data_IF_969365485355
#
_entry.id   IF_969365485355
#
_cell.length_a   1.000
_cell.length_b   1.000
_cell.length_c   1.000
_cell.angle_alpha   90.00
_cell.angle_beta   90.00
_cell.angle_gamma   90.00
#
_symmetry.space_group_name_H-M   'P 1'
#
loop_
_entity.id
_entity.type
_entity.pdbx_description
1 polymer ?
#
# COMPACT_ATOMS: atom_id res chain seq x y z
N UNK A 1 -14.83 -17.12 -14.48
CA UNK A 1 -13.46 -17.03 -13.81
C UNK A 1 -13.41 -16.66 -12.33
N UNK A 2 -12.24 -17.26 -11.54
CA UNK A 2 -13.06 -17.16 -10.03
C UNK A 2 -12.16 -15.67 -9.47
N UNK A 3 -13.16 -15.22 -8.66
CA UNK A 3 -13.47 -13.55 -8.02
C UNK A 3 -11.60 -13.55 -7.92
N UNK A 4 -11.21 -12.54 -8.23
CA UNK A 4 -9.46 -11.87 -8.06
C UNK A 4 -10.17 -11.01 -6.74
N UNK A 5 -9.25 -11.11 -5.77
CA UNK A 5 -8.55 -9.77 -5.11
C UNK A 5 -8.71 -8.42 -5.76
N UNK A 6 -8.98 -6.97 -5.14
CA UNK A 6 -8.73 -5.57 -5.88
C UNK A 6 -7.21 -5.75 -5.69
N UNK A 7 -6.66 -6.27 -4.75
CA UNK A 7 -5.13 -6.10 -4.42
C UNK A 7 -4.38 -7.50 -3.61
N UNK A 8 -3.13 -7.66 -4.35
CA UNK A 8 -3.29 -9.15 -3.93
C UNK A 8 -1.59 -8.24 -2.87
N UNK A 9 -1.43 -6.90 -2.85
CA UNK A 9 -0.36 -6.71 -2.47
C UNK A 9 -0.73 -5.05 -1.38
N UNK A 10 -0.71 -5.27 -0.05
CA UNK A 10 -0.71 -3.03 0.47
C UNK A 10 -0.03 -2.42 -0.69
N UNK A 11 -0.81 -1.41 -0.72
CA UNK A 11 0.22 -0.39 -1.60
C UNK A 11 0.67 0.53 -0.50
N UNK A 12 0.90 0.55 1.07
CA UNK A 12 1.09 1.56 1.87
C UNK A 12 2.47 1.00 1.78
N UNK A 13 3.39 2.04 2.61
CA UNK A 13 4.83 1.80 2.93
C UNK A 13 4.43 1.20 4.54
N UNK A 14 4.50 0.06 5.11
CA UNK A 14 4.75 0.36 5.96
C UNK A 14 5.82 0.62 7.34
N UNK A 15 6.58 1.14 6.67
CA UNK A 15 7.64 2.05 7.10
C UNK A 15 6.90 3.31 7.91
N UNK A 16 6.20 3.85 7.20
CA UNK A 16 5.45 4.98 8.07
C UNK A 16 4.55 4.78 8.80
N UNK A 17 3.66 3.40 9.24
CA UNK A 17 3.12 2.72 10.31
C UNK A 17 4.30 2.79 11.37
N UNK A 18 5.27 2.04 11.52
CA UNK A 18 6.66 1.62 12.24
C UNK A 18 7.09 2.76 12.30
N UNK A 19 7.18 4.19 12.11
CA UNK A 19 7.92 5.44 12.46
C UNK A 19 6.65 6.26 13.24
N UNK A 20 5.26 5.74 13.08
CA UNK A 20 4.55 6.47 13.75
C UNK A 20 4.14 5.49 15.27
N UNK A 21 3.84 4.33 15.15
CA UNK A 21 3.70 3.79 16.27
C UNK A 21 4.20 3.25 17.28
N UNK A 22 5.96 3.39 16.49
CA UNK A 22 6.98 3.19 17.62
C UNK A 22 7.16 4.20 18.62
N UNK A 23 7.00 5.54 17.77
CA UNK A 23 6.46 6.63 18.83
C UNK A 23 5.03 6.96 19.67
N UNK A 24 3.94 6.12 19.10
CA UNK A 24 2.62 6.39 19.96
C UNK A 24 1.82 5.12 19.47
N UNK A 25 2.50 3.92 20.82
CA UNK A 25 1.95 2.49 20.52
C UNK A 25 0.51 2.67 21.22
N UNK A 26 -0.07 1.91 20.78
CA UNK A 26 -1.65 1.18 20.85
C UNK A 26 -2.04 -0.06 21.80
N UNK A 27 -2.73 0.25 22.57
CA UNK A 27 -3.18 -1.66 22.75
C UNK A 27 -4.05 -2.62 22.04
N UNK A 28 -4.67 -1.91 20.50
CA UNK A 28 -5.23 -2.45 19.53
C UNK A 28 -4.93 -1.62 18.32
N UNK A 29 -4.75 -2.24 17.57
CA UNK A 29 -4.24 -1.54 16.14
C UNK A 29 -5.21 -2.05 14.97
N UNK A 30 -6.14 -0.73 14.30
CA UNK A 30 -6.94 -1.77 13.46
C UNK A 30 -6.83 -1.23 12.12
N UNK A 31 -6.92 -2.18 11.24
CA UNK A 31 -5.59 -1.51 9.12
C UNK A 31 -6.97 -2.44 8.51
N UNK A 32 -7.12 -1.53 7.34
CA UNK A 32 -7.64 -2.28 6.24
C UNK A 32 -7.05 -3.35 6.14
N UNK A 33 -7.48 -4.56 5.37
CA UNK A 33 -7.28 -6.18 5.34
C UNK A 33 -6.31 -5.75 4.04
N UNK A 34 -6.59 -5.04 2.38
CA UNK A 34 -6.25 -5.09 1.55
C UNK A 34 -4.97 -6.35 0.90
N UNK A 35 -4.55 -6.14 0.76
CA UNK A 35 -3.50 -7.35 0.49
C UNK A 35 -2.66 -7.97 2.21
N UNK A 36 -2.65 -7.72 2.78
CA UNK A 36 -2.22 -7.86 4.17
C UNK A 36 -0.68 -7.75 4.55
N UNK A 37 -0.23 -7.23 3.56
CA UNK A 37 1.72 -7.14 3.64
C UNK A 37 1.85 -6.17 4.78
N UNK A 38 1.51 -5.08 5.04
CA UNK A 38 1.43 -4.07 5.50
C UNK A 38 1.52 -4.56 7.31
N UNK A 39 0.23 -5.49 7.47
CA UNK A 39 -0.15 -6.41 8.61
C UNK A 39 0.97 -7.42 9.13
N UNK A 40 1.35 -7.92 7.85
CA UNK A 40 2.07 -9.51 8.21
C UNK A 40 3.81 -8.41 8.93
N UNK A 41 3.66 -7.34 7.80
CA UNK A 41 5.20 -6.64 8.40
C UNK A 41 5.19 -6.12 9.62
N UNK A 42 3.92 -5.59 10.22
CA UNK A 42 3.88 -4.96 11.66
C UNK A 42 3.76 -6.68 12.31
N UNK A 43 3.21 -7.51 12.65
CA UNK A 43 3.47 -8.61 13.27
C UNK A 43 4.82 -9.65 12.93
N UNK A 44 6.10 -9.21 12.17
CA UNK A 44 6.89 -9.19 12.25
C UNK A 44 7.43 -8.42 13.22
N UNK A 45 6.97 -7.52 13.00
CA UNK A 45 7.91 -5.93 13.72
C UNK A 45 7.67 -6.21 15.34
N UNK A 46 6.70 -7.36 15.66
CA UNK A 46 6.21 -7.71 17.42
C UNK A 46 4.75 -6.59 17.64
N UNK A 47 4.22 -6.15 16.83
CA UNK A 47 3.07 -5.08 17.05
C UNK A 47 2.02 -6.92 16.89
N UNK A 48 1.30 -6.70 18.45
CA UNK A 48 0.24 -7.49 18.63
C UNK A 48 -1.56 -6.92 18.62
N UNK A 49 -2.85 -7.72 18.87
CA UNK A 49 -3.55 -7.25 18.51
C UNK A 49 -3.44 -6.16 16.88
N UNK A 50 -3.67 -6.72 16.06
CA UNK A 50 -3.66 -6.72 14.46
C UNK A 50 -5.25 -6.83 14.21
N UNK A 51 -6.15 -5.98 14.21
CA UNK A 51 -7.24 -6.69 13.43
C UNK A 51 -7.37 -5.85 11.87
N UNK A 52 -7.78 -6.47 11.25
CA UNK A 52 -7.93 -6.54 9.85
C UNK A 52 -9.53 -6.44 9.59
N UNK A 53 -9.27 -5.24 8.52
CA UNK A 53 -11.53 -5.54 8.32
C UNK A 53 -11.32 -5.10 7.20
N UNK A 54 -12.26 -5.79 6.08
CA UNK A 54 -12.58 -5.84 4.91
C UNK A 54 -14.08 -6.22 4.77
N UNK A 55 -14.46 -5.06 3.64
CA UNK A 55 -15.83 -5.63 3.08
C UNK A 55 -16.23 -6.71 2.14
N UNK A 56 -15.00 -7.24 1.52
CA UNK A 56 -14.97 -8.22 0.37
C UNK A 56 -14.19 -9.54 0.88
N UNK A 57 -14.93 -10.26 1.24
CA UNK A 57 -14.66 -11.35 1.35
C UNK A 57 -13.73 -12.26 0.84
N UNK A 58 -13.22 -11.94 -0.52
CA UNK A 58 -12.35 -12.24 -1.70
C UNK A 58 -10.93 -11.75 -0.57
N UNK A 59 -11.04 -10.34 -0.25
CA UNK A 59 -9.53 -9.58 0.05
C UNK A 59 -9.51 -10.26 1.85
N UNK A 60 -9.81 -10.51 2.21
CA UNK A 60 -9.27 -11.58 3.55
C UNK A 60 -9.21 -12.86 3.07
N UNK A 61 -10.09 -13.68 2.22
CA UNK A 61 -9.56 -15.04 2.18
C UNK A 61 -8.49 -15.24 1.39
N UNK A 62 -7.82 -14.11 0.51
CA UNK A 62 -6.61 -13.96 0.32
C UNK A 62 -5.44 -13.50 1.04
N UNK A 63 -6.09 -12.74 2.36
CA UNK A 63 -5.30 -12.51 3.79
C UNK A 63 -5.14 -14.37 3.91
N UNK A 64 -5.98 -14.71 4.64
CA UNK A 64 -5.62 -15.61 5.11
C UNK A 64 -5.00 -16.96 4.26
N UNK A 65 -4.96 -17.16 3.07
CA UNK A 65 -4.10 -17.97 2.20
C UNK A 65 -2.82 -17.38 2.40
N UNK A 66 -2.25 -16.24 2.80
CA UNK A 66 -1.25 -15.97 2.67
C UNK A 66 -0.53 -16.28 3.97
N UNK A 67 -1.29 -16.21 5.01
CA UNK A 67 -1.33 -16.69 6.33
C UNK A 67 -0.70 -18.13 6.62
N UNK A 68 -1.73 -18.81 6.07
CA UNK A 68 -1.44 -20.25 5.53
C UNK A 68 -0.21 -20.69 5.08
N UNK A 69 0.12 -19.89 4.04
CA UNK A 69 0.90 -19.81 2.97
C UNK A 69 2.62 -19.90 3.69
N UNK A 70 2.70 -18.74 4.89
CA UNK A 70 3.81 -18.15 5.51
C UNK A 70 4.28 -19.52 6.55
N UNK A 71 3.31 -20.43 6.60
CA UNK A 71 3.49 -21.97 7.70
C UNK A 71 4.49 -22.99 6.79
N UNK A 72 4.72 -22.64 5.84
CA UNK A 72 5.24 -23.49 4.79
C UNK A 72 6.96 -23.20 4.98
N UNK A 73 7.33 -24.34 4.43
CA UNK A 73 9.06 -24.25 4.23
C UNK A 73 9.65 -22.70 3.21
N UNK A 74 10.47 -22.46 3.35
CA UNK A 74 11.04 -21.14 2.67
C UNK A 74 10.71 -21.23 1.10
N UNK A 75 11.61 -22.26 0.60
CA UNK A 75 11.41 -22.87 -1.08
C UNK A 75 9.96 -22.76 -1.70
N UNK A 76 8.89 -23.61 -0.46
CA UNK A 76 7.75 -23.76 -0.55
C UNK A 76 6.87 -22.59 -0.31
N UNK A 77 7.04 -21.28 0.32
CA UNK A 77 6.49 -20.27 0.47
C UNK A 77 7.10 -19.39 -0.55
N UNK A 78 8.04 -19.37 -1.15
CA UNK A 78 8.60 -18.44 -2.35
C UNK A 78 7.77 -18.87 -3.69
N UNK A 79 7.73 -20.30 -3.83
CA UNK A 79 6.92 -20.93 -5.07
C UNK A 79 5.44 -20.38 -4.90
N UNK A 80 4.33 -20.23 -3.70
CA UNK A 80 2.99 -19.88 -3.47
C UNK A 80 2.79 -18.11 -3.43
N UNK A 81 3.89 -17.87 -2.67
CA UNK A 81 3.86 -16.38 -3.31
C UNK A 81 3.74 -15.94 -4.65
N UNK A 82 5.13 -16.19 -5.20
CA UNK A 82 5.62 -16.01 -6.26
C UNK A 82 6.86 -15.03 -6.09
N UNK A 83 7.34 -15.36 -4.87
CA UNK A 83 8.61 -14.18 -4.54
C UNK A 83 9.95 -15.24 -5.34
N UNK A 84 10.82 -13.61 -5.62
CA UNK A 84 12.23 -14.27 -6.04
C UNK A 84 12.25 -14.86 -7.25
N UNK A 85 12.09 -14.55 -8.47
CA UNK A 85 12.13 -14.99 -9.75
C UNK A 85 10.69 -15.65 -10.43
N UNK A 86 9.67 -15.73 -9.91
CA UNK A 86 8.52 -16.01 -10.24
C UNK A 86 7.19 -14.99 -10.67
N UNK A 87 6.52 -15.03 -11.58
CA UNK A 87 5.53 -14.39 -11.99
C UNK A 87 3.82 -14.63 -11.60
N UNK A 88 3.72 -15.39 -11.33
CA UNK A 88 2.46 -16.42 -10.74
C UNK A 88 2.59 -16.32 -9.52
N UNK A 89 1.78 -16.35 -8.06
CA UNK A 89 1.54 -16.52 -7.02
C UNK A 89 1.09 -15.79 -6.44
N UNK A 90 1.00 -15.55 -4.93
CA UNK A 90 0.07 -14.60 -3.96
C UNK A 90 0.15 -13.07 -4.24
N UNK A 91 1.34 -12.84 -4.36
CA UNK A 91 1.81 -11.78 -4.72
C UNK A 91 1.43 -10.89 -6.44
N UNK A 92 1.04 -11.81 -6.92
CA UNK A 92 0.42 -11.17 -7.79
C UNK A 92 -0.96 -11.51 -8.67
N UNK A 93 -2.07 -12.31 -7.60
CA UNK A 93 -3.16 -12.11 -7.47
C UNK A 93 -4.56 -11.63 -8.03
N UNK A 94 -3.89 -9.98 -7.59
CA UNK A 94 -4.83 -9.04 -7.94
C UNK A 94 -5.13 -8.10 -9.22
N UNK A 95 -5.90 -7.41 -9.22
CA UNK A 95 -6.74 -6.52 -10.37
C UNK A 95 -5.17 -5.45 -10.25
N UNK A 96 -4.86 -4.79 -9.33
CA UNK A 96 -3.78 -3.64 -9.83
C UNK A 96 -2.54 -4.47 -10.07
N UNK A 97 -1.84 -5.87 -9.55
CA UNK A 97 -0.89 -6.24 -9.94
C UNK A 97 -0.49 -6.83 -11.19
N UNK A 98 -1.90 -7.15 -11.46
CA UNK A 98 -2.06 -7.75 -13.06
C UNK A 98 -1.89 -6.43 -13.82
N UNK A 99 -2.53 -5.31 -13.60
CA UNK A 99 -2.30 -4.17 -14.59
C UNK A 99 -0.73 -3.76 -14.25
N UNK A 100 -0.19 -3.86 -13.67
CA UNK A 100 1.02 -3.43 -13.21
C UNK A 100 2.20 -4.86 -13.79
N UNK A 101 2.13 -5.97 -13.82
CA UNK A 101 2.59 -6.89 -14.48
C UNK A 101 2.52 -6.73 -15.90
N UNK A 102 1.32 -6.57 -16.55
CA UNK A 102 1.39 -6.57 -17.64
C UNK A 102 2.14 -5.60 -18.12
N UNK A 103 2.24 -4.25 -17.50
CA UNK A 103 3.38 -3.12 -17.94
C UNK A 103 4.30 -3.82 -18.20
N UNK A 104 4.84 -4.13 -16.87
CA UNK A 104 6.47 -4.04 -16.57
C UNK A 104 7.32 -5.70 -17.59
N UNK A 105 5.80 -6.68 -17.98
CA UNK A 105 6.23 -7.89 -18.57
C UNK A 105 6.31 -8.10 -20.29
N UNK A 106 5.13 -7.27 -20.25
CA UNK A 106 5.36 -7.13 -22.06
C UNK A 106 4.93 -5.62 -22.62
N UNK A 107 4.96 -4.99 -22.46
CA UNK A 107 4.71 -3.39 -22.83
C UNK A 107 6.30 -2.97 -22.73
N UNK A 108 6.29 -2.67 -21.53
CA UNK A 108 8.33 -1.93 -20.72
C UNK A 108 9.03 -2.79 -21.78
N UNK A 109 9.25 -3.99 -21.92
CA UNK A 109 10.40 -4.76 -22.87
C UNK A 109 10.21 -4.42 -24.45
N UNK A 110 9.10 -3.27 -24.86
CA UNK A 110 9.23 -4.18 -26.22
C UNK A 110 9.46 -2.48 -26.80
N UNK A 111 9.76 -1.48 -25.86
CA UNK A 111 9.44 -0.13 -25.99
C UNK A 111 11.22 -0.22 -25.30
N UNK A 112 11.92 -0.39 -24.20
CA UNK A 112 13.13 -0.36 -23.63
C UNK A 112 14.27 -1.68 -24.51
N UNK A 113 14.91 -1.49 -24.19
CA UNK A 113 16.25 -1.99 -24.58
C UNK A 113 16.24 -3.16 -23.27
N UNK A 114 16.71 -4.26 -23.51
CA UNK A 114 16.88 -5.10 -22.60
C UNK A 114 17.85 -4.58 -21.30
N UNK A 115 19.42 -4.41 -22.33
CA UNK A 115 20.70 -4.15 -21.69
C UNK A 115 20.18 -2.77 -20.54
N UNK A 116 18.95 -1.73 -20.72
CA UNK A 116 19.12 -0.59 -19.96
C UNK A 116 17.75 -1.20 -18.73
N UNK A 117 17.01 -2.40 -19.18
CA UNK A 117 16.38 -2.89 -18.14
C UNK A 117 17.39 -3.43 -17.20
N UNK A 118 18.06 -4.27 -17.61
CA UNK A 118 19.23 -5.44 -16.82
C UNK A 118 19.95 -4.18 -15.98
N UNK A 119 20.35 -2.98 -16.57
CA UNK A 119 21.39 -1.91 -15.82
C UNK A 119 20.03 -1.34 -14.45
N UNK A 120 19.24 -0.90 -15.17
CA UNK A 120 18.63 -0.18 -13.90
C UNK A 120 18.11 -1.16 -12.80
N UNK A 121 17.68 -2.80 -13.25
CA UNK A 121 17.55 -3.83 -11.78
C UNK A 121 18.84 -4.09 -11.23
N UNK A 122 19.97 -3.81 -11.67
CA UNK A 122 21.47 -3.93 -11.16
C UNK A 122 21.79 -2.70 -10.44
N UNK A 123 21.10 -1.54 -10.90
CA UNK A 123 21.79 -0.19 -10.11
C UNK A 123 21.44 -0.05 -8.42
N UNK A 124 22.26 -0.09 -7.82
CA UNK A 124 22.54 0.23 -6.38
C UNK A 124 22.07 1.39 -5.58
N UNK A 125 22.29 2.67 -6.60
CA UNK A 125 22.29 3.89 -5.80
C UNK A 125 20.80 4.11 -6.80
N UNK A 126 20.14 5.81 -5.66
CA UNK A 126 19.17 6.42 -6.65
C UNK A 126 20.10 7.18 -8.12
N UNK A 127 20.97 7.47 -7.79
CA UNK A 127 22.21 8.68 -8.93
C UNK A 127 22.32 7.91 -9.82
N UNK A 128 22.67 6.55 -9.69
CA UNK A 128 22.46 5.41 -10.75
C UNK A 128 20.89 5.19 -11.81
N UNK A 129 20.94 4.72 -11.14
CA UNK A 129 19.08 4.51 -11.29
C UNK A 129 18.32 6.03 -11.89
N UNK A 130 18.72 6.95 -11.62
CA UNK A 130 18.07 7.81 -12.52
C UNK A 130 19.00 8.66 -13.25
N UNK A 131 20.18 8.45 -13.71
CA UNK A 131 21.23 8.68 -14.63
C UNK A 131 20.82 7.46 -15.78
N UNK A 132 20.23 6.37 -15.52
CA UNK A 132 19.85 5.40 -16.11
C UNK A 132 18.63 5.47 -16.83
N UNK A 133 17.45 6.35 -15.92
CA UNK A 133 16.25 6.41 -16.24
C UNK A 133 15.93 7.85 -17.42
N UNK A 134 16.89 8.68 -17.06
CA UNK A 134 17.06 9.50 -17.99
C UNK A 134 18.18 9.41 -18.97
N UNK A 135 18.53 8.20 -19.61
CA UNK A 135 19.02 7.91 -20.27
C UNK A 135 18.42 7.93 -21.60
N UNK A 136 19.30 7.46 -23.15
CA UNK A 136 18.76 7.63 -23.82
C UNK A 136 17.47 6.72 -25.17
N UNK A 137 16.73 5.81 -24.27
CA UNK A 137 15.81 5.48 -24.08
C UNK A 137 14.29 5.74 -23.94
N UNK A 138 14.76 7.05 -23.49
CA UNK A 138 13.12 7.83 -23.43
C UNK A 138 13.10 8.57 -24.48
N UNK A 139 12.87 7.86 -25.30
CA UNK A 139 12.19 8.13 -26.71
C UNK A 139 10.73 8.53 -26.37
N UNK A 140 10.25 9.40 -27.65
CA UNK A 140 8.85 9.74 -27.86
C UNK A 140 7.69 8.96 -27.57
N UNK A 141 8.01 7.41 -28.70
CA UNK A 141 7.47 6.52 -27.83
C UNK A 141 7.20 5.48 -27.03
N UNK A 142 8.22 5.64 -25.61
CA UNK A 142 8.19 5.19 -24.61
C UNK A 142 7.16 6.41 -24.07
N UNK A 143 7.45 7.69 -23.38
CA UNK A 143 7.02 8.37 -23.05
C UNK A 143 5.54 8.48 -23.58
N UNK A 144 4.99 8.55 -24.74
CA UNK A 144 3.29 8.32 -25.01
C UNK A 144 2.74 7.01 -24.41
N UNK A 145 3.55 5.83 -24.88
CA UNK A 145 2.58 4.71 -24.61
C UNK A 145 2.82 4.56 -22.86
N UNK A 146 3.87 5.01 -22.56
CA UNK A 146 3.68 5.00 -20.56
C UNK A 146 2.80 6.00 -20.02
N UNK A 147 2.86 7.32 -20.72
CA UNK A 147 1.72 8.22 -20.42
C UNK A 147 -0.01 7.63 -20.66
N UNK A 148 0.21 6.83 -21.96
CA UNK A 148 -1.22 6.47 -21.98
C UNK A 148 -1.62 5.20 -21.89
N UNK A 149 -0.42 4.39 -20.65
CA UNK A 149 -1.02 3.68 -20.08
C UNK A 149 -1.29 3.86 -18.65
N UNK A 150 -0.56 4.81 -18.39
CA UNK A 150 -0.95 5.15 -16.61
C UNK A 150 -1.87 6.17 -16.66
N UNK A 151 -2.56 6.60 -17.68
CA UNK A 151 -3.75 7.71 -17.37
C UNK A 151 -4.45 7.68 -16.18
N UNK A 152 -4.81 8.55 -15.43
CA UNK A 152 -5.67 8.64 -14.31
C UNK A 152 -6.83 7.28 -14.81
N UNK A 153 -7.71 7.21 -15.19
CA UNK A 153 -9.16 6.48 -15.60
C UNK A 153 -8.48 4.92 -15.86
N UNK A 154 -7.21 4.79 -16.11
CA UNK A 154 -6.63 3.63 -16.42
C UNK A 154 -6.28 2.44 -14.79
N UNK A 155 -5.49 3.71 -14.40
CA UNK A 155 -5.21 3.42 -12.76
C UNK A 155 -6.13 3.19 -11.81
N UNK A 156 -7.17 4.29 -12.05
CA UNK A 156 -8.28 4.27 -11.24
C UNK A 156 -9.34 2.84 -11.59
N UNK A 157 -9.93 2.62 -12.68
CA UNK A 157 -9.88 1.00 -13.11
C UNK A 157 -9.80 -0.44 -12.89
N UNK A 158 -8.12 -0.28 -12.49
CA UNK A 158 -7.00 -1.26 -11.80
C UNK A 158 -7.70 -1.85 -10.27
N UNK A 159 -7.79 -0.56 -9.43
CA UNK A 159 -8.04 -0.35 -8.04
C UNK A 159 -9.24 -0.84 -7.95
N UNK A 160 -9.80 -0.75 -6.60
CA UNK A 160 -10.79 -1.25 -6.17
C UNK A 160 -11.83 0.30 -6.42
N UNK A 161 -12.95 -0.16 -6.99
CA UNK A 161 -14.50 0.67 -7.92
C UNK A 161 -14.31 1.64 -6.85
N UNK A 162 -14.93 1.17 -5.58
CA UNK A 162 -15.36 2.37 -4.55
C UNK A 162 -14.19 3.47 -4.13
N UNK A 163 -12.82 3.29 -4.90
CA UNK A 163 -12.23 4.56 -4.67
C UNK A 163 -12.18 5.68 -5.67
N UNK A 164 -13.25 5.31 -6.62
CA UNK A 164 -13.57 6.41 -8.24
C UNK A 164 -15.27 6.57 -7.86
N UNK A 165 -15.54 6.40 -6.88
CA UNK A 165 -16.88 7.13 -6.16
C UNK A 165 -17.24 7.94 -6.39
N UNK A 166 -18.83 8.40 -6.14
CA UNK A 166 -19.03 10.08 -6.76
C UNK A 166 -18.42 10.86 -5.38
N UNK A 167 -17.59 11.19 -4.78
CA UNK A 167 -16.86 11.54 -3.66
C UNK A 167 -17.17 12.94 -3.75
N UNK A 168 -17.56 13.80 -4.77
CA UNK A 168 -18.01 15.01 -4.46
C UNK A 168 -16.90 16.05 -4.02
N UNK A 169 -15.81 15.70 -4.17
CA UNK A 169 -14.31 16.33 -3.74
C UNK A 169 -13.88 16.68 -4.32
N UNK A 170 -12.94 17.92 -4.45
CA UNK A 170 -11.73 17.95 -5.37
C UNK A 170 -10.86 16.78 -5.27
N UNK A 171 -10.46 16.21 -7.28
CA UNK A 171 -9.90 15.82 -7.71
C UNK A 171 -8.76 16.21 -7.74
N UNK A 172 -7.72 15.47 -7.21
CA UNK A 172 -6.71 15.82 -7.57
C UNK A 172 -5.91 15.58 -8.95
N UNK A 173 -5.00 16.40 -9.69
CA UNK A 173 -4.38 15.76 -10.96
C UNK A 173 -2.72 15.20 -10.59
N UNK A 174 -2.78 13.84 -10.63
CA UNK A 174 -1.34 13.11 -10.68
C UNK A 174 -0.96 12.40 -12.03
N UNK A 175 0.40 12.60 -11.64
CA UNK A 175 0.95 12.43 -13.08
C UNK A 175 2.22 10.74 -12.80
N UNK A 176 1.92 9.54 -12.71
CA UNK A 176 2.68 8.50 -11.81
C UNK A 176 3.92 8.27 -12.46
N UNK A 177 4.21 8.59 -13.99
CA UNK A 177 5.21 8.94 -14.20
C UNK A 177 6.31 9.48 -13.30
N UNK A 178 5.85 10.73 -13.09
CA UNK A 178 6.79 12.05 -12.48
C UNK A 178 7.09 10.94 -10.98
N UNK A 179 5.68 10.64 -10.50
CA UNK A 179 5.77 10.01 -8.80
C UNK A 179 6.77 8.83 -8.59
N UNK A 180 6.77 7.90 -10.11
CA UNK A 180 8.03 6.62 -10.28
C UNK A 180 9.10 7.52 -10.42
N UNK A 181 9.27 7.80 -11.33
CA UNK A 181 10.78 8.62 -11.11
C UNK A 181 11.10 9.10 -9.63
N UNK A 182 10.50 10.12 -9.04
CA UNK A 182 10.95 10.71 -7.69
C UNK A 182 10.84 9.43 -6.86
N UNK A 183 10.26 8.54 -6.74
CA UNK A 183 10.64 7.37 -5.67
C UNK A 183 12.04 6.75 -6.41
N UNK A 184 12.46 6.33 -7.43
CA UNK A 184 13.59 6.22 -7.73
C UNK A 184 14.29 6.94 -7.96
N UNK A 185 14.14 8.36 -8.01
CA UNK A 185 15.20 9.09 -7.57
C UNK A 185 15.73 9.40 -5.84
N UNK A 186 14.96 8.48 -4.90
CA UNK A 186 15.34 8.82 -3.25
C UNK A 186 15.30 7.43 -3.15
N UNK A 187 14.58 6.70 -3.51
CA UNK A 187 14.98 4.90 -2.70
C UNK A 187 15.57 4.02 -4.00
N UNK A 188 16.66 3.12 -3.49
CA UNK A 188 17.12 2.27 -3.95
C UNK A 188 16.48 0.98 -4.35
N UNK A 189 16.13 0.74 -5.41
CA UNK A 189 15.08 -0.51 -5.81
C UNK A 189 15.33 -1.59 -5.02
N UNK A 190 16.70 -2.41 -4.61
CA UNK A 190 16.49 -3.43 -3.69
C UNK A 190 15.63 -3.16 -1.82
N UNK A 191 15.21 -1.97 -2.21
CA UNK A 191 14.54 -1.19 -0.84
C UNK A 191 13.33 -0.80 -1.38
N UNK A 192 12.87 -0.93 -2.45
CA UNK A 192 11.69 -0.47 -2.91
C UNK A 192 11.23 -1.42 -3.51
N UNK A 193 10.50 -2.22 -3.16
CA UNK A 193 9.32 -3.23 -3.99
C UNK A 193 8.46 -2.87 -4.53
N UNK A 194 7.82 -1.41 -4.32
CA UNK A 194 6.60 -0.49 -4.90
C UNK A 194 6.93 0.26 -6.36
N UNK A 195 8.36 0.05 -6.24
CA UNK A 195 9.08 0.37 -7.69
C UNK A 195 9.43 -0.75 -8.57
N UNK A 196 10.08 -1.70 -8.28
CA UNK A 196 10.45 -2.70 -8.53
C UNK A 196 8.96 -3.48 -9.71
N UNK A 197 8.04 -3.87 -8.65
CA UNK A 197 6.88 -4.24 -9.32
C UNK A 197 6.57 -3.90 -10.48
N UNK A 198 6.19 -2.16 -10.40
CA UNK A 198 5.80 -2.01 -11.43
C UNK A 198 6.54 -2.01 -12.76
N UNK A 199 7.88 -2.09 -12.86
CA UNK A 199 8.91 -2.16 -14.00
C UNK A 199 9.04 -3.55 -14.55
N UNK A 200 8.94 -3.94 -13.69
CA UNK A 200 9.50 -5.86 -14.00
C UNK A 200 8.07 -6.68 -13.73
N UNK A 201 6.86 -6.66 -13.12
CA UNK A 201 6.07 -7.11 -13.17
C UNK A 201 6.13 -8.64 -11.85
N UNK A 202 7.45 -8.34 -11.34
CA UNK A 202 7.88 -9.65 -10.60
C UNK A 202 8.66 -9.00 -9.51
N UNK A 203 8.97 -9.84 -8.74
CA UNK A 203 10.13 -9.64 -7.71
C UNK A 203 11.18 -10.23 -7.42
N UNK A 204 12.68 -9.73 -7.70
CA UNK A 204 13.70 -10.24 -7.79
C UNK A 204 14.70 -9.52 -6.78
N UNK A 205 14.66 -8.42 -7.25
CA UNK A 205 16.02 -7.87 -6.14
C UNK A 205 15.25 -7.04 -4.61
N UNK A 206 14.11 -6.81 -4.53
CA UNK A 206 13.84 -5.83 -3.80
C UNK A 206 13.27 -7.06 -2.76
N UNK A 207 13.75 -6.34 -1.35
CA UNK A 207 13.50 -6.93 -0.08
C UNK A 207 11.80 -6.89 0.40
N UNK A 208 11.16 -7.73 0.33
CA UNK A 208 10.18 -8.25 1.52
C UNK A 208 10.16 -8.42 2.78
N UNK A 209 10.01 -7.54 3.91
CA UNK A 209 10.64 -8.19 4.89
C UNK A 209 9.62 -9.37 5.54
N UNK A 210 9.03 -9.45 5.80
CA UNK A 210 8.25 -10.89 5.71
C UNK A 210 7.96 -12.17 5.44
N UNK A 211 8.98 -12.05 3.83
CA UNK A 211 9.02 -13.24 3.33
C UNK A 211 10.75 -13.78 3.40
N UNK A 212 11.70 -13.21 3.12
CA UNK A 212 13.40 -12.76 3.68
C UNK A 212 13.31 -13.12 5.01
N UNK A 213 12.56 -12.41 6.21
CA UNK A 213 13.65 -12.68 7.55
C UNK A 213 12.14 -13.99 7.95
N UNK A 214 11.09 -13.89 6.95
CA UNK A 214 10.14 -15.21 7.80
C UNK A 214 9.10 -14.55 9.21
N UNK A 215 8.32 -15.36 9.54
CA UNK A 215 7.68 -14.90 10.35
C UNK A 215 6.88 -16.17 11.35
N UNK A 216 7.15 -15.70 12.55
CA UNK A 216 6.86 -16.95 13.49
C UNK A 216 5.00 -17.32 13.72
N UNK A 217 4.96 -18.37 14.21
CA UNK A 217 3.51 -18.86 14.26
C UNK A 217 2.72 -17.83 15.53
N UNK A 218 3.57 -17.60 16.25
CA UNK A 218 3.20 -16.62 17.74
C UNK A 218 2.37 -14.88 16.77
N UNK A 219 3.69 -14.77 16.19
CA UNK A 219 3.52 -13.64 15.35
C UNK A 219 1.89 -13.49 14.30
N UNK A 220 1.78 -14.67 13.41
CA UNK A 220 0.46 -14.93 13.24
C UNK A 220 -0.34 -14.57 13.70
N UNK A 221 -0.45 -15.35 14.94
CA UNK A 221 -1.57 -15.41 15.78
C UNK A 221 -2.08 -13.92 16.33
N UNK A 222 -1.23 -12.92 15.60
CA UNK A 222 -1.51 -11.90 16.01
C UNK A 222 -2.74 -11.11 15.29
N UNK A 223 -2.77 -11.62 14.37
CA UNK A 223 -3.52 -11.00 13.52
C UNK A 223 -5.09 -11.77 13.18
N UNK A 224 -6.27 -10.54 13.48
CA UNK A 224 -7.24 -11.40 13.32
C UNK A 224 -8.27 -10.72 12.20
N UNK A 225 -8.79 -11.27 11.50
CA UNK A 225 -9.67 -11.22 9.87
C UNK A 225 -10.85 -10.60 10.53
N UNK A 226 -11.51 -9.36 9.98
CA UNK A 226 -13.10 -9.26 10.36
C UNK A 226 -13.28 -8.93 8.87
N UNK A 227 -14.75 -9.33 8.90
CA UNK A 227 -15.32 -9.46 7.66
C UNK A 227 -16.38 -8.00 7.75
N UNK A 228 -16.37 -7.06 7.99
CA UNK A 228 -16.98 -5.82 8.12
C UNK A 228 -15.84 -4.46 7.95
N UNK A 229 -17.09 -3.34 7.79
CA UNK A 229 -15.82 -2.12 8.15
C UNK A 229 -15.35 -1.84 8.87
N UNK A 230 -14.37 -1.18 8.95
CA UNK A 230 -13.27 -0.81 9.84
C UNK A 230 -14.29 0.35 10.59
N UNK A 231 -14.92 1.44 9.84
CA UNK A 231 -15.52 2.42 10.69
C UNK A 231 -16.84 1.98 11.39
N UNK A 232 -17.36 0.44 10.76
CA UNK A 232 -18.26 -0.45 11.69
C UNK A 232 -17.40 -0.57 13.01
N UNK A 233 -16.54 -1.50 12.59
CA UNK A 233 -16.03 -1.94 14.08
C UNK A 233 -15.80 -1.02 15.21
N UNK A 234 -15.30 0.45 14.69
CA UNK A 234 -14.97 1.39 15.37
C UNK A 234 -16.55 1.57 15.81
N UNK A 235 -17.28 2.45 15.79
CA UNK A 235 -18.69 2.60 16.02
C UNK A 235 -18.87 1.86 17.25
N UNK A 236 -18.60 0.30 17.10
CA UNK A 236 -18.97 -1.00 18.27
C UNK A 236 -17.96 -0.96 19.34
N UNK A 237 -17.05 -0.26 19.00
CA UNK A 237 -15.81 -0.30 20.56
C UNK A 237 -15.77 0.78 20.97
N UNK A 238 -15.76 0.18 22.32
CA UNK A 238 -15.72 0.94 23.43
C UNK A 238 -13.82 2.32 23.36
N UNK A 239 -14.10 3.44 23.57
CA UNK A 239 -13.21 3.92 23.83
C UNK A 239 -12.08 3.54 24.48
N UNK A 240 -10.43 3.85 23.76
CA UNK A 240 -9.69 3.41 24.03
C UNK A 240 -8.32 3.72 22.85
N UNK A 241 -7.47 3.68 23.53
CA UNK A 241 -5.62 4.12 22.72
C UNK A 241 -5.69 2.76 21.70
N UNK A 242 -5.72 3.60 20.23
CA UNK A 242 -5.69 2.85 19.34
C UNK A 242 -4.67 3.34 18.24
N UNK A 243 -4.25 2.36 17.61
CA UNK A 243 -3.39 2.84 16.37
C UNK A 243 -4.65 2.09 15.00
N UNK A 244 -4.95 3.43 14.01
CA UNK A 244 -6.42 3.29 13.00
C UNK A 244 -5.11 3.53 12.03
N UNK A 245 -4.96 2.43 11.08
CA UNK A 245 -4.43 2.48 9.53
C UNK A 245 -5.88 2.56 8.90
N UNK A 246 -6.18 3.82 8.20
CA UNK A 246 -7.34 3.80 7.02
C UNK A 246 -7.61 4.07 5.99
N UNK A 247 -6.55 3.68 5.23
CA UNK A 247 -5.92 4.25 3.43
C UNK A 247 -7.16 3.79 2.75
N UNK A 248 -7.46 4.25 1.49
CA UNK A 248 -8.26 3.93 0.35
C UNK A 248 -9.68 4.03 1.12
N UNK A 249 -10.36 4.55 2.07
CA UNK A 249 -11.51 4.12 2.77
C UNK A 249 -12.12 5.79 2.38
N UNK A 250 -11.48 6.60 2.50
CA UNK A 250 -11.66 8.03 2.45
C UNK A 250 -12.12 8.73 0.87
N UNK A 251 -11.41 8.27 -0.03
CA UNK A 251 -11.19 8.54 -1.29
C UNK A 251 -12.87 8.82 -1.83
N UNK A 252 -13.71 7.66 -1.95
CA UNK A 252 -14.79 7.63 -2.36
C UNK A 252 -16.07 8.37 -1.44
N UNK A 253 -15.76 9.17 -0.84
CA UNK A 253 -16.51 9.58 0.29
C UNK A 253 -17.09 10.83 -0.13
N UNK A 254 -18.32 11.44 0.30
CA UNK A 254 -18.89 12.61 0.48
C UNK A 254 -18.12 13.63 1.25
N UNK A 255 -18.05 14.84 1.47
CA UNK A 255 -17.70 15.48 2.69
C UNK A 255 -18.24 15.18 3.93
N UNK A 256 -19.61 15.03 3.84
CA UNK A 256 -20.36 14.79 4.84
C UNK A 256 -19.61 13.27 6.06
N UNK A 257 -19.80 11.98 4.77
CA UNK A 257 -19.46 10.49 5.14
C UNK A 257 -17.89 10.94 5.75
N UNK A 258 -16.82 11.68 5.44
CA UNK A 258 -15.31 11.97 5.83
C UNK A 258 -15.69 12.43 7.17
N UNK A 259 -17.05 13.61 7.54
CA UNK A 259 -16.79 14.35 8.75
C UNK A 259 -17.16 13.25 10.02
N UNK A 260 -18.32 12.27 9.09
CA UNK A 260 -18.48 11.56 10.16
C UNK A 260 -17.11 9.84 10.40
N UNK A 261 -16.88 9.86 9.71
CA UNK A 261 -15.40 9.55 9.84
C UNK A 261 -14.26 9.85 11.41
N UNK A 262 -14.54 11.04 10.64
CA UNK A 262 -13.68 11.92 11.63
C UNK A 262 -14.63 12.11 13.61
N UNK A 263 -15.78 11.85 13.69
CA UNK A 263 -16.29 11.51 14.17
C UNK A 263 -16.05 10.64 15.13
N UNK A 264 -16.41 9.56 14.31
CA UNK A 264 -16.38 7.82 14.99
C UNK A 264 -15.16 7.85 15.33
N UNK A 265 -14.05 7.79 14.54
CA UNK A 265 -12.65 8.08 15.23
C UNK A 265 -12.27 8.67 16.49
N UNK A 266 -12.76 9.89 16.12
CA UNK A 266 -12.44 10.47 18.08
C UNK A 266 -13.26 9.79 18.84
N UNK A 267 -14.28 9.20 18.64
CA UNK A 267 -15.44 8.52 19.77
C UNK A 267 -14.46 7.16 20.39
N UNK A 268 -13.92 6.75 19.74
CA UNK A 268 -13.20 5.25 19.69
C UNK A 268 -12.10 5.33 20.51
N UNK A 269 -11.71 6.77 20.22
CA UNK A 269 -10.38 6.73 20.80
C UNK A 269 -10.13 7.90 22.22
N UNK A 270 -8.81 7.76 22.61
CA UNK A 270 -8.56 8.16 24.17
C UNK A 270 -7.25 8.75 23.37
N UNK A 271 -7.22 9.94 24.66
CA UNK A 271 -5.45 10.09 24.35
C UNK A 271 -4.21 9.17 23.94
N UNK A 272 -3.86 9.33 23.20
CA UNK A 272 -2.63 8.68 22.62
C UNK A 272 -2.69 7.71 21.68
N UNK A 273 -4.08 7.81 21.38
CA UNK A 273 -4.13 7.21 19.56
C UNK A 273 -4.10 7.68 18.68
N UNK A 274 -3.28 7.29 17.45
CA UNK A 274 -2.99 7.46 16.16
C UNK A 274 -3.98 7.19 15.23
N UNK A 275 -3.96 7.91 14.05
CA UNK A 275 -4.48 7.73 13.23
C UNK A 275 -3.95 7.75 12.38
N UNK A 276 -3.63 7.36 10.92
CA UNK A 276 -2.63 7.45 9.32
C UNK A 276 -3.64 6.55 8.32
N UNK A 277 -3.39 7.56 7.30
CA UNK A 277 -4.43 7.19 5.61
C UNK A 277 -4.01 7.79 4.54
N UNK A 278 -3.90 7.77 3.34
CA UNK A 278 -3.50 8.21 2.15
C UNK A 278 -4.51 8.70 1.46
N UNK A 279 -4.36 9.69 1.03
CA UNK A 279 -5.03 10.15 -0.20
C UNK A 279 -4.84 9.89 -1.13
N UNK A 280 -5.09 9.59 -2.49
CA UNK A 280 -4.83 8.84 -4.25
C UNK A 280 -5.13 10.03 -5.13
N UNK A 281 -6.23 10.03 -5.09
CA UNK A 281 -7.16 11.23 -5.89
C UNK A 281 -7.87 12.23 -5.55
N UNK A 282 -8.35 11.88 -4.05
CA UNK A 282 -8.89 13.17 -3.22
C UNK A 282 -8.92 13.26 -2.29
N UNK A 283 -8.35 14.93 -2.14
CA UNK A 283 -7.61 15.49 -1.25
C UNK A 283 -9.16 15.60 -0.02
N UNK A 284 -8.08 14.99 1.19
CA UNK A 284 -8.90 15.08 2.51
C UNK A 284 -9.12 16.05 3.00
N UNK A 285 -10.48 17.07 3.31
CA UNK A 285 -10.60 17.99 4.40
C UNK A 285 -10.82 17.82 5.93
N UNK A 286 -10.23 18.48 6.49
CA UNK A 286 -10.34 18.16 7.99
C UNK A 286 -12.11 18.66 8.25
N UNK A 287 -12.37 18.50 9.36
CA UNK A 287 -13.57 19.42 10.03
C UNK A 287 -12.94 20.58 11.02
N UNK A 288 -12.92 21.21 10.99
CA UNK A 288 -12.54 22.92 11.98
C UNK A 288 -11.94 21.84 13.42
N UNK A 289 -12.58 21.32 13.81
CA UNK A 289 -12.52 20.69 15.65
C UNK A 289 -11.51 19.72 15.65
N UNK A 290 -11.36 18.81 14.32
CA UNK A 290 -9.94 17.66 14.17
C UNK A 290 -8.68 18.42 14.90
N UNK A 291 -8.06 19.19 14.37
CA UNK A 291 -7.50 20.00 14.48
C UNK A 291 -6.90 20.67 16.07
N UNK A 292 -8.23 20.58 16.51
CA UNK A 292 -8.18 20.92 18.12
C UNK A 292 -8.02 20.34 19.22
N UNK A 293 -8.27 18.14 18.62
CA UNK A 293 -8.16 17.46 19.35
C UNK A 293 -6.85 16.59 18.76
N UNK A 294 -6.73 16.56 17.75
CA UNK A 294 -5.74 15.42 16.95
C UNK A 294 -4.42 16.72 16.51
N UNK A 295 -3.31 16.29 16.90
CA UNK A 295 -1.72 16.56 16.45
C UNK A 295 -1.83 16.11 15.11
N UNK A 296 -1.35 16.72 14.24
CA UNK A 296 -0.77 16.13 12.58
C UNK A 296 0.96 15.46 13.52
N UNK A 297 1.39 14.46 12.64
CA UNK A 297 2.55 14.16 12.54
C UNK A 297 3.18 14.22 11.12
N UNK A 298 4.35 15.02 11.03
CA UNK A 298 4.85 15.74 9.84
C UNK A 298 6.23 15.14 9.58
N UNK A 299 7.05 14.33 10.74
CA UNK A 299 8.09 14.10 10.01
C UNK A 299 8.16 12.75 10.22
N UNK A 300 7.26 11.76 9.65
CA UNK A 300 7.24 10.69 8.95
C UNK A 300 8.55 10.14 7.83
N UNK A 301 8.98 8.94 7.71
CA UNK A 301 10.03 9.10 6.12
C UNK A 301 8.91 8.92 5.20
N UNK A 302 9.94 9.74 4.07
CA UNK A 302 9.07 10.01 2.64
C UNK A 302 8.60 8.27 2.29
N UNK A 303 7.39 8.18 1.91
CA UNK A 303 6.67 6.99 1.26
C UNK A 303 7.47 6.83 -0.60
N UNK A 304 7.43 5.25 0.04
CA UNK A 304 8.38 4.57 -1.57
C UNK A 304 7.35 4.33 -2.07
N UNK A 305 6.08 4.42 -2.15
CA UNK A 305 4.83 4.12 -3.02
C UNK A 305 4.54 5.36 -3.97
N UNK A 306 4.74 5.05 -5.30
CA UNK A 306 4.39 6.24 -6.03
C UNK A 306 3.08 6.15 -6.60
N UNK A 307 1.57 5.92 -5.50
CA UNK A 307 0.29 5.95 -6.30
C UNK A 307 -0.27 7.03 -5.63
N UNK A 308 0.05 7.06 -4.33
CA UNK A 308 -0.73 7.95 -3.14
C UNK A 308 0.09 9.42 -3.15
N UNK A 309 -0.94 10.54 -3.12
CA UNK A 309 -0.42 11.93 -3.35
C UNK A 309 0.24 12.57 -2.10
N UNK A 310 -0.53 12.01 -1.05
CA UNK A 310 -0.02 12.36 0.66
C UNK A 310 -0.85 11.37 1.34
N UNK A 311 0.24 11.46 2.63
CA UNK A 311 -0.08 10.28 3.52
C UNK A 311 -0.17 11.70 4.65
N UNK A 312 -1.24 11.27 5.41
CA UNK A 312 -1.77 11.75 6.42
C UNK A 312 -1.47 10.88 7.72
N UNK A 313 -0.79 11.44 9.11
CA UNK A 313 -1.10 10.64 10.13
C UNK A 313 -1.21 12.41 11.26
N UNK A 314 -1.65 11.56 12.08
CA UNK A 314 -2.20 12.15 13.60
C UNK A 314 -2.42 11.52 15.01
N UNK A 315 -2.03 12.67 15.91
CA UNK A 315 -2.08 11.77 17.39
C UNK A 315 -3.44 12.50 18.34
N UNK A 316 -4.04 11.84 18.98
CA UNK A 316 -4.81 12.94 19.95
C UNK A 316 -4.39 12.79 21.19
N UNK A 317 -4.22 13.98 21.45
CA UNK A 317 -3.83 14.59 22.55
C UNK A 317 -4.58 14.47 23.63
#
# INVERSE_FOLDING_TARGET
MPARPHYAQSWEDPRLLHSLWDRHPADHYHLIASGGDHALDLALRGYTNLDLYDLEAIQLSHVATKIEALHQSESRRNILFGYRNATHGLLHNGRLERFLSLFGRRILPLLVPHATRDALRTAHTPDQQITLWDGPWQTHRWRWAAHRYFEPQRVDGARHPGLTAESKRPKQPINYLSQFRAALGTHALRDNPYTEYPLFGNYRESHIPYLDEGLSASALRQLRLHHMGIEQALLQAEPGQRGIHASDILEGRTPTEVQKFFETVDRACTSGSSLIFWDHRFRTEFPDWWLQTWTPVADLPRDRVPFYHRAYAFTKS
#
